data_IF_441851728600
#
_entry.id   IF_441851728600
#
_cell.length_a   1.000
_cell.length_b   1.000
_cell.length_c   1.000
_cell.angle_alpha   90.00
_cell.angle_beta   90.00
_cell.angle_gamma   90.00
#
_symmetry.space_group_name_H-M   'P 1'
#
loop_
_entity.id
_entity.type
_entity.pdbx_description
1 polymer ?
#
# COMPACT_ATOMS: atom_id res chain seq x y z
N UNK A 1 19.46 13.29 -0.88
CA UNK A 1 18.20 12.71 -1.30
C UNK A 1 17.16 13.70 -1.41
N UNK A 2 16.10 13.08 -2.37
CA UNK A 2 15.05 14.11 -3.08
C UNK A 2 13.53 13.75 -2.31
N UNK A 3 12.40 13.99 -2.16
CA UNK A 3 11.06 13.80 -2.24
C UNK A 3 11.22 13.58 -0.63
N UNK A 4 10.73 12.32 -0.16
CA UNK A 4 10.42 11.52 1.11
C UNK A 4 11.49 11.22 1.52
N UNK A 5 12.78 11.10 0.80
CA UNK A 5 14.08 10.80 1.38
C UNK A 5 14.50 12.10 1.64
N UNK A 6 14.65 12.57 1.65
CA UNK A 6 14.91 14.91 1.92
C UNK A 6 15.34 14.62 3.45
N UNK A 7 15.73 15.71 4.04
CA UNK A 7 16.27 16.38 5.08
C UNK A 7 15.30 17.22 5.33
N UNK A 8 13.94 17.47 4.46
CA UNK A 8 12.68 18.25 4.88
C UNK A 8 12.16 18.07 6.20
N UNK A 9 11.69 18.71 7.25
CA UNK A 9 10.57 18.87 8.18
C UNK A 9 9.55 18.31 7.77
N UNK A 10 8.93 19.04 7.16
CA UNK A 10 8.09 18.62 6.19
C UNK A 10 7.72 18.03 4.69
N UNK A 11 7.10 16.35 4.29
CA UNK A 11 7.69 15.83 3.53
C UNK A 11 5.99 15.77 2.70
N UNK A 12 5.32 16.48 2.64
CA UNK A 12 3.98 16.62 1.68
C UNK A 12 4.26 17.12 0.33
N UNK A 13 3.44 17.10 -0.28
CA UNK A 13 4.10 17.54 -2.10
C UNK A 13 4.07 18.63 -2.08
N UNK A 14 4.02 19.66 -1.43
CA UNK A 14 3.91 21.00 -1.82
C UNK A 14 5.77 21.35 -1.34
N UNK A 15 5.92 21.44 -0.05
CA UNK A 15 7.59 21.73 0.37
C UNK A 15 8.43 20.89 -0.16
N UNK A 16 7.71 19.64 -0.80
CA UNK A 16 9.06 18.91 -1.97
C UNK A 16 9.10 19.23 -3.05
N UNK A 17 7.98 19.61 -3.52
CA UNK A 17 8.02 20.02 -5.15
C UNK A 17 8.58 21.97 -5.23
N UNK A 18 8.72 22.47 -3.81
CA UNK A 18 9.42 24.12 -3.76
C UNK A 18 11.01 24.07 -3.70
N UNK A 19 11.47 22.68 -3.43
CA UNK A 19 12.92 22.34 -2.54
C UNK A 19 13.41 21.41 -3.94
N UNK A 20 12.31 20.72 -4.75
CA UNK A 20 12.94 19.85 -6.06
C UNK A 20 13.56 21.11 -7.40
N UNK A 21 14.32 21.54 -7.88
CA UNK A 21 14.22 22.04 -9.23
C UNK A 21 13.36 21.76 -9.76
N UNK A 22 12.79 22.52 -11.04
CA UNK A 22 11.88 23.01 -11.80
C UNK A 22 10.84 22.32 -11.48
N UNK A 23 10.41 21.91 -9.68
CA UNK A 23 9.48 21.07 -8.97
C UNK A 23 7.92 21.70 -8.92
N UNK A 24 6.75 21.33 -9.51
CA UNK A 24 5.83 22.32 -9.42
C UNK A 24 4.86 21.37 -8.56
N UNK A 25 4.19 21.89 -7.73
CA UNK A 25 3.18 21.57 -6.92
C UNK A 25 2.23 20.77 -7.39
N UNK A 26 1.28 21.59 -8.55
CA UNK A 26 0.45 21.06 -9.29
C UNK A 26 0.47 20.35 -9.99
N UNK A 27 1.44 19.76 -10.74
CA UNK A 27 2.29 18.50 -11.21
C UNK A 27 2.42 17.70 -10.69
N UNK A 28 3.43 17.36 -9.39
CA UNK A 28 2.89 16.21 -8.45
C UNK A 28 1.99 15.87 -7.71
N UNK A 29 1.33 16.82 -7.35
CA UNK A 29 0.08 16.34 -7.12
C UNK A 29 -0.79 15.68 -8.18
N UNK A 30 -0.83 15.53 -9.39
CA UNK A 30 -1.37 15.25 -10.48
C UNK A 30 -1.13 13.82 -10.84
N UNK A 31 0.22 14.02 -10.66
CA UNK A 31 0.71 13.18 -10.79
C UNK A 31 0.63 11.06 -9.78
N UNK A 32 0.39 11.40 -8.84
CA UNK A 32 0.15 10.88 -7.36
C UNK A 32 -1.75 10.48 -7.76
N UNK A 33 -2.19 11.81 -7.95
CA UNK A 33 -4.06 11.22 -8.04
C UNK A 33 -4.63 10.82 -9.19
N UNK A 34 -4.04 11.14 -10.20
CA UNK A 34 -4.98 11.09 -11.21
C UNK A 34 -4.06 10.73 -12.50
N UNK A 35 -2.73 10.31 -12.91
CA UNK A 35 -2.15 9.77 -13.75
C UNK A 35 -2.26 8.15 -13.12
N UNK A 36 -2.06 7.24 -14.42
CA UNK A 36 -2.67 6.05 -14.12
C UNK A 36 -1.26 5.11 -14.29
N UNK A 37 -0.94 4.36 -12.72
CA UNK A 37 0.62 3.72 -13.01
C UNK A 37 0.55 2.62 -13.41
N UNK A 38 1.44 1.73 -14.05
CA UNK A 38 1.48 0.42 -14.43
C UNK A 38 1.89 -0.52 -13.31
N UNK A 39 1.10 -0.35 -11.76
CA UNK A 39 1.07 -0.94 -10.54
C UNK A 39 2.02 -2.56 -10.82
N UNK A 40 1.77 -3.24 -11.53
CA UNK A 40 2.52 -4.28 -12.13
C UNK A 40 3.89 -4.58 -12.49
N UNK A 41 4.00 -3.33 -13.63
CA UNK A 41 5.33 -3.03 -14.19
C UNK A 41 6.21 -2.88 -12.96
N UNK A 42 5.74 -1.62 -12.50
CA UNK A 42 6.51 -0.96 -11.09
C UNK A 42 6.66 -2.19 -10.36
N UNK A 43 5.96 -2.59 -9.85
CA UNK A 43 5.85 -3.64 -8.59
C UNK A 43 6.92 -4.62 -8.73
N UNK A 44 6.77 -5.17 -10.15
CA UNK A 44 8.00 -6.15 -11.08
C UNK A 44 9.72 -5.91 -10.67
N UNK A 45 9.24 -3.95 -11.29
CA UNK A 45 11.30 -3.89 -11.69
C UNK A 45 11.59 -4.02 -9.64
N UNK A 46 10.22 -2.99 -8.83
CA UNK A 46 11.11 -3.24 -7.55
C UNK A 46 11.24 -4.62 -6.98
N UNK A 47 10.63 -5.13 -6.67
CA UNK A 47 10.71 -6.30 -6.54
C UNK A 47 11.87 -7.17 -7.30
N UNK A 48 12.61 -6.94 -8.59
CA UNK A 48 13.75 -7.42 -9.48
C UNK A 48 14.60 -6.40 -8.45
N UNK A 49 14.72 -5.09 -7.97
CA UNK A 49 15.48 -4.59 -7.06
C UNK A 49 15.98 -5.42 -5.78
N UNK A 50 15.07 -5.31 -5.36
CA UNK A 50 15.00 -6.31 -3.77
C UNK A 50 15.40 -7.67 -3.66
N UNK A 51 15.49 -8.67 -4.74
CA UNK A 51 16.15 -9.53 -4.91
C UNK A 51 17.31 -9.63 -4.96
N UNK A 52 17.89 -8.28 -5.93
CA UNK A 52 19.22 -8.41 -6.36
C UNK A 52 20.33 -7.90 -4.99
N UNK A 53 19.47 -7.01 -3.83
CA UNK A 53 20.09 -6.66 -2.80
C UNK A 53 20.05 -7.23 -1.78
N UNK A 54 18.90 -8.07 -1.49
CA UNK A 54 18.55 -8.80 -0.35
C UNK A 54 18.26 -9.92 -0.13
N UNK A 55 18.34 -11.18 -1.79
CA UNK A 55 17.62 -12.24 -1.51
C UNK A 55 18.70 -13.25 -1.65
N UNK A 56 17.88 -14.17 -0.57
CA UNK A 56 18.93 -15.21 -0.07
C UNK A 56 17.84 -16.73 0.19
N UNK A 57 18.43 -17.49 0.36
CA UNK A 57 17.92 -19.07 0.08
C UNK A 57 16.26 -18.99 1.57
N UNK A 58 17.35 -18.72 2.59
CA UNK A 58 16.95 -18.69 3.77
C UNK A 58 15.91 -17.08 4.37
N UNK A 59 15.64 -16.33 3.48
CA UNK A 59 14.57 -15.29 3.51
C UNK A 59 13.65 -15.49 4.06
N UNK A 60 12.78 -14.85 4.29
CA UNK A 60 11.17 -15.11 4.92
C UNK A 60 10.72 -14.32 4.42
N UNK A 61 9.21 -14.29 3.72
CA UNK A 61 8.23 -14.08 3.45
C UNK A 61 7.12 -13.75 4.74
N UNK A 62 6.78 -12.64 5.49
CA UNK A 62 5.82 -11.91 6.22
C UNK A 62 5.00 -11.23 5.52
N UNK A 63 3.51 -11.76 6.56
CA UNK A 63 2.39 -11.01 6.28
C UNK A 63 2.10 -10.27 7.09
N UNK A 64 1.63 -8.82 7.05
CA UNK A 64 0.94 -8.31 8.31
C UNK A 64 -0.04 -7.56 8.10
N UNK A 65 -0.87 -6.77 8.79
CA UNK A 65 -1.78 -5.66 9.24
C UNK A 65 -1.23 -4.45 9.66
N UNK A 66 -1.71 -3.46 8.91
CA UNK A 66 -1.36 -1.98 9.93
C UNK A 66 -2.79 -1.32 9.76
N UNK A 67 -2.96 -0.76 10.97
CA UNK A 67 -3.89 0.37 10.73
C UNK A 67 -3.68 1.97 10.78
N UNK A 68 -4.24 2.29 10.07
CA UNK A 68 -3.69 3.61 10.27
C UNK A 68 -4.71 4.85 10.50
N UNK A 69 -5.09 5.52 11.71
CA UNK A 69 -6.08 6.23 12.08
C UNK A 69 -6.18 7.08 10.89
N UNK A 70 -7.58 7.61 11.16
CA UNK A 70 -8.71 8.62 10.19
C UNK A 70 -9.45 9.03 10.88
N UNK A 71 -9.79 10.02 11.09
CA UNK A 71 -10.89 11.18 11.37
C UNK A 71 -12.08 11.62 10.82
N UNK A 72 -12.10 10.94 8.77
CA UNK A 72 -12.66 11.62 7.91
C UNK A 72 -13.11 10.30 7.69
N UNK A 73 -14.41 10.07 7.12
CA UNK A 73 -15.16 9.22 6.55
C UNK A 73 -14.92 9.18 4.60
N UNK A 74 -14.32 9.78 4.15
CA UNK A 74 -13.79 9.70 2.71
C UNK A 74 -12.49 9.03 2.37
N UNK A 75 -11.57 8.07 3.33
CA UNK A 75 -10.63 7.19 2.90
C UNK A 75 -11.38 5.72 2.83
N UNK A 76 -11.53 5.44 1.43
CA UNK A 76 -11.76 3.90 1.21
C UNK A 76 -11.45 2.76 2.21
N UNK A 77 -12.36 2.31 2.67
CA UNK A 77 -12.29 1.14 3.56
C UNK A 77 -12.19 1.21 4.96
N UNK A 78 -12.23 2.77 5.64
CA UNK A 78 -12.69 3.55 6.71
C UNK A 78 -13.29 3.12 7.38
N UNK A 79 -13.50 2.58 8.71
CA UNK A 79 -14.40 2.01 9.45
C UNK A 79 -13.88 2.14 11.27
N UNK A 80 -14.73 2.03 11.93
CA UNK A 80 -14.62 1.28 13.12
C UNK A 80 -14.24 0.10 12.98
N UNK A 81 -12.73 0.05 13.35
CA UNK A 81 -12.35 -1.29 13.66
C UNK A 81 -11.22 -1.46 14.34
N UNK A 82 -10.57 -2.85 14.65
CA UNK A 82 -9.10 -2.85 15.50
C UNK A 82 -8.22 -1.89 14.43
N UNK A 83 -7.35 -1.10 15.35
CA UNK A 83 -6.51 -0.56 14.87
C UNK A 83 -5.35 -0.72 15.64
N UNK A 84 -4.26 -2.20 14.72
CA UNK A 84 -2.99 -2.23 15.47
C UNK A 84 -2.14 -1.45 15.94
N UNK A 85 -1.66 -0.49 15.46
CA UNK A 85 -1.01 0.43 16.09
C UNK A 85 -1.29 1.30 16.63
N UNK A 86 -2.56 1.51 17.65
CA UNK A 86 -3.06 1.95 18.59
C UNK A 86 -3.65 0.60 19.51
N UNK A 87 -3.58 -0.37 19.46
CA UNK A 87 -4.28 -1.44 20.63
C UNK A 87 -6.00 -1.05 20.67
N UNK A 88 -6.42 -0.91 20.04
CA UNK A 88 -7.41 -0.39 20.14
C UNK A 88 -8.79 -0.45 19.29
N UNK A 89 -10.32 -0.40 18.96
CA UNK A 89 -10.99 -0.66 18.18
C UNK A 89 -11.05 1.10 17.80
N UNK A 90 -10.68 1.99 16.82
CA UNK A 90 -11.01 3.55 16.44
C UNK A 90 -11.39 3.10 15.08
N UNK A 91 -11.69 4.30 14.61
CA UNK A 91 -12.16 4.73 12.99
C UNK A 91 -10.76 4.81 12.17
N UNK A 92 -10.68 3.58 11.64
CA UNK A 92 -9.52 3.10 10.87
C UNK A 92 -9.11 3.03 9.63
N UNK A 93 -7.96 3.57 8.65
CA UNK A 93 -7.98 2.78 7.25
C UNK A 93 -7.31 1.28 7.69
N UNK A 94 -6.98 0.20 6.82
CA UNK A 94 -6.67 -1.10 7.14
C UNK A 94 -5.56 -1.05 6.16
N UNK A 95 -4.71 -1.53 5.86
CA UNK A 95 -3.94 -2.02 4.72
C UNK A 95 -2.80 -3.57 5.38
N UNK A 96 -2.79 -4.39 4.44
CA UNK A 96 -2.24 -6.27 4.32
C UNK A 96 -1.20 -6.04 3.57
N UNK A 97 -0.02 -6.23 4.35
CA UNK A 97 1.14 -5.86 3.75
C UNK A 97 2.07 -7.32 3.43
N UNK A 98 3.16 -7.73 2.27
CA UNK A 98 3.90 -8.90 2.07
C UNK A 98 5.12 -7.90 2.47
N UNK A 99 5.74 -8.35 3.14
CA UNK A 99 7.54 -8.23 3.74
C UNK A 99 8.14 -9.04 3.21
N UNK A 100 9.33 -8.59 2.94
CA UNK A 100 10.63 -9.61 2.85
C UNK A 100 11.90 -9.37 3.77
N UNK A 101 12.19 -10.55 4.62
CA UNK A 101 13.49 -10.21 5.26
C UNK A 101 14.47 -11.47 4.93
N UNK A 102 15.48 -10.97 5.58
CA UNK A 102 16.54 -11.78 5.29
C UNK A 102 17.86 -11.51 6.37
N UNK A 103 19.21 -12.46 5.63
CA UNK A 103 20.65 -11.38 6.31
C UNK A 103 20.86 -10.60 6.27
N UNK A 104 20.58 -9.81 4.75
CA UNK A 104 20.98 -8.37 4.12
C UNK A 104 19.87 -7.69 4.28
N UNK A 105 18.91 -7.24 5.03
CA UNK A 105 17.79 -6.76 5.24
C UNK A 105 16.57 -6.94 5.40
N UNK A 106 14.97 -5.86 4.88
CA UNK A 106 14.51 -6.25 5.18
C UNK A 106 13.31 -5.07 3.62
N UNK A 107 12.25 -5.59 3.19
CA UNK A 107 11.48 -5.06 2.16
C UNK A 107 9.91 -5.04 1.75
N UNK A 108 9.09 -4.24 2.38
CA UNK A 108 7.86 -4.60 1.69
C UNK A 108 7.60 -5.09 -0.06
N UNK A 109 7.47 -5.71 -0.34
CA UNK A 109 6.87 -6.74 -1.33
C UNK A 109 5.23 -6.20 -2.01
N UNK A 110 4.48 -6.11 -1.47
CA UNK A 110 3.44 -5.88 -1.75
C UNK A 110 2.57 -5.06 -0.89
N UNK A 111 1.35 -4.26 -1.07
CA UNK A 111 -0.18 -3.63 -0.31
C UNK A 111 -0.94 -4.26 -0.60
N UNK A 112 -2.01 -4.73 -0.03
CA UNK A 112 -3.50 -4.28 -0.50
C UNK A 112 -4.48 -4.09 0.55
N UNK A 113 -5.70 -2.81 0.16
CA UNK A 113 -6.16 -2.35 1.03
C UNK A 113 -7.31 -3.13 1.58
N UNK A 114 -7.87 -3.30 2.88
CA UNK A 114 -8.78 -3.97 3.50
C UNK A 114 -10.01 -3.61 3.33
N UNK A 115 -10.84 -3.72 2.60
CA UNK A 115 -12.22 -3.22 2.66
C UNK A 115 -13.16 -3.81 3.36
N UNK A 116 -13.26 -3.27 4.90
CA UNK A 116 -14.96 -4.24 5.72
C UNK A 116 -16.11 -4.23 4.74
N UNK A 117 -16.33 -5.55 5.07
CA UNK A 117 -17.36 -6.02 4.33
C UNK A 117 -18.68 -5.35 4.18
N UNK A 118 -18.85 -4.45 5.67
CA UNK A 118 -20.05 -3.16 5.57
C UNK A 118 -19.89 -2.43 4.26
N UNK A 119 -18.55 -2.03 3.70
CA UNK A 119 -18.79 -0.73 2.74
C UNK A 119 -19.12 -1.62 1.10
N UNK A 120 -19.34 -2.95 1.41
CA UNK A 120 -20.42 -3.13 0.20
C UNK A 120 -21.32 -3.28 0.47
N UNK A 121 -22.26 -3.15 1.21
CA UNK A 121 -24.22 -2.83 1.68
C UNK A 121 -24.34 -1.62 0.95
N UNK A 122 -25.65 -1.23 0.79
CA UNK A 122 -26.50 0.08 0.10
C UNK A 122 -25.65 1.37 0.66
N UNK A 123 -25.97 1.35 1.80
CA UNK A 123 -25.51 2.21 2.67
C UNK A 123 -24.57 3.09 2.24
N UNK A 124 -23.62 2.42 2.09
CA UNK A 124 -21.80 2.61 1.82
C UNK A 124 -21.55 2.78 -0.12
N UNK A 125 -22.80 2.55 -0.81
CA UNK A 125 -23.12 2.89 -2.60
C UNK A 125 -22.30 4.12 -2.79
N UNK A 126 -22.66 5.10 -2.16
CA UNK A 126 -22.36 6.71 -2.54
C UNK A 126 -21.36 7.03 -1.87
N UNK A 127 -20.54 5.95 -0.97
CA UNK A 127 -19.00 5.82 -0.46
C UNK A 127 -18.69 5.77 -1.38
N UNK A 128 -18.63 4.30 -1.97
CA UNK A 128 -17.89 3.59 -2.71
C UNK A 128 -17.91 4.39 -4.09
N UNK A 129 -18.57 4.99 -4.95
CA UNK A 129 -18.75 5.89 -5.79
C UNK A 129 -18.18 6.94 -5.73
N UNK A 130 -17.83 7.48 -4.67
CA UNK A 130 -17.48 8.95 -4.49
C UNK A 130 -15.52 8.85 -3.76
N UNK A 131 -15.36 7.51 -3.92
CA UNK A 131 -14.05 6.87 -3.58
C UNK A 131 -13.21 5.88 -4.86
N UNK A 132 -14.00 6.14 -5.99
CA UNK A 132 -13.80 5.65 -7.28
C UNK A 132 -13.21 3.68 -7.30
N UNK A 133 -13.96 3.44 -6.18
CA UNK A 133 -13.90 1.85 -5.92
C UNK A 133 -14.30 1.29 -6.98
N UNK A 134 -13.94 0.33 -7.80
CA UNK A 134 -14.14 -0.30 -8.80
C UNK A 134 -15.40 -1.51 -8.68
N UNK A 135 -16.26 -1.35 -9.52
CA UNK A 135 -17.71 -2.23 -9.64
C UNK A 135 -17.54 -3.33 -9.05
N UNK A 136 -16.65 -4.23 -9.86
CA UNK A 136 -16.00 -5.65 -9.71
C UNK A 136 -15.19 -5.95 -8.53
N UNK A 137 -15.13 -4.71 -7.35
CA UNK A 137 -14.44 -4.92 -6.29
C UNK A 137 -15.27 -5.83 -5.33
N UNK A 138 -15.20 -6.73 -4.84
CA UNK A 138 -15.44 -7.82 -3.93
C UNK A 138 -15.25 -7.98 -2.23
N UNK A 139 -15.82 -8.47 -1.52
CA UNK A 139 -15.25 -8.39 -0.28
C UNK A 139 -13.96 -9.31 0.11
N UNK A 140 -13.04 -9.11 0.61
CA UNK A 140 -11.92 -10.15 0.38
C UNK A 140 -11.64 -10.07 2.38
N UNK A 141 -11.33 -11.03 3.04
CA UNK A 141 -10.90 -11.02 4.72
C UNK A 141 -9.48 -11.21 4.32
N UNK A 142 -8.50 -10.25 5.30
CA UNK A 142 -7.17 -10.37 5.29
C UNK A 142 -6.22 -10.85 4.60
N UNK A 143 -6.59 -12.54 5.27
CA UNK A 143 -5.85 -14.02 5.28
C UNK A 143 -5.98 -14.54 3.66
N UNK A 144 -7.46 -14.00 2.62
CA UNK A 144 -7.19 -13.74 1.56
C UNK A 144 -6.60 -13.29 0.89
N UNK A 145 -6.62 -11.97 1.50
CA UNK A 145 -5.49 -10.81 0.53
C UNK A 145 -4.30 -11.07 1.07
N UNK A 146 -3.54 -11.66 1.64
CA UNK A 146 -2.28 -12.58 1.79
C UNK A 146 -2.31 -13.49 1.23
N UNK A 147 -2.93 -14.49 0.88
CA UNK A 147 -2.68 -15.69 -0.12
C UNK A 147 -2.84 -15.03 -1.61
N UNK A 148 -3.74 -14.31 -1.71
CA UNK A 148 -3.24 -13.60 -3.30
C UNK A 148 -2.09 -12.88 -3.81
N UNK A 149 -1.53 -12.26 -2.59
CA UNK A 149 -0.12 -11.53 -2.30
C UNK A 149 0.77 -12.27 -2.68
N UNK A 150 0.69 -13.97 -2.15
CA UNK A 150 1.55 -14.89 -2.20
C UNK A 150 1.82 -15.67 -3.40
N UNK A 151 0.24 -15.82 -4.28
CA UNK A 151 0.65 -16.16 -5.23
C UNK A 151 0.61 -15.20 -6.40
N UNK A 152 0.45 -13.77 -6.54
CA UNK A 152 0.93 -13.15 -7.15
C UNK A 152 2.73 -13.08 -7.51
N UNK A 153 2.76 -13.40 -5.94
CA UNK A 153 4.57 -13.22 -5.92
C UNK A 153 5.40 -14.61 -6.54
N UNK A 154 4.42 -15.87 -6.64
CA UNK A 154 5.10 -17.23 -6.54
C UNK A 154 5.36 -17.31 -7.95
N UNK A 155 4.21 -16.40 -8.81
CA UNK A 155 3.84 -16.20 -10.35
C UNK A 155 5.27 -15.90 -11.55
N UNK A 156 5.71 -14.22 -10.50
CA UNK A 156 6.75 -13.52 -10.94
C UNK A 156 8.28 -14.07 -10.63
N UNK A 157 8.20 -15.50 -10.39
CA UNK A 157 9.56 -16.30 -10.56
C UNK A 157 11.02 -14.93 -9.44
N UNK A 158 10.46 -13.80 -9.02
CA UNK A 158 11.30 -12.69 -8.87
C UNK A 158 12.46 -12.71 -7.40
N UNK A 159 11.74 -13.72 -6.42
CA UNK A 159 12.43 -13.49 -5.24
C UNK A 159 12.01 -14.72 -4.52
N UNK A 160 11.86 -15.93 -4.63
CA UNK A 160 11.52 -16.86 -4.46
C UNK A 160 12.30 -17.86 -4.91
N UNK A 161 13.62 -18.62 -4.87
CA UNK A 161 14.03 -20.07 -4.96
C UNK A 161 13.05 -21.15 -4.78
N UNK A 162 12.70 -21.79 -6.14
CA UNK A 162 11.74 -22.76 -6.59
C UNK A 162 12.17 -23.86 -5.32
#
# INVERSE_FOLDING_TARGET
MVGQFSELERKSIEPIALTVQDGKVRSMQRFISDVVWDEEKVLYKYRGLVNEDLGDPKGVLIFDETGFLKKGNDSVGVAKQYCGSIGKIENCQVGVFAAYASAHGYALLDKRLFIPEKWFTEEYAGRRKKCDVLEETEFKSKPQLAVEMLRGLQNQETLLPK
#
